data_IF_208313981794
#
_entry.id   IF_208313981794
#
_cell.length_a   1.000
_cell.length_b   1.000
_cell.length_c   1.000
_cell.angle_alpha   90.00
_cell.angle_beta   90.00
_cell.angle_gamma   90.00
#
_symmetry.space_group_name_H-M   'P 1'
#
loop_
_entity.id
_entity.type
_entity.pdbx_description
1 polymer ?
#
# COMPACT_ATOMS: atom_id res chain seq x y z
N UNK A 1 9.08 21.91 -3.47
CA UNK A 1 8.85 20.85 -4.09
C UNK A 1 8.28 21.13 -5.00
N UNK A 2 8.77 20.16 -5.92
CA UNK A 2 8.38 20.16 -7.69
C UNK A 2 7.27 19.83 -7.76
N UNK A 3 6.78 19.58 -9.29
CA UNK A 3 5.48 19.29 -9.70
C UNK A 3 5.42 18.22 -9.26
N UNK A 4 6.14 17.02 -9.74
CA UNK A 4 6.34 15.70 -9.59
C UNK A 4 5.93 15.10 -7.75
N UNK A 5 6.42 16.43 -7.30
CA UNK A 5 6.86 15.81 -6.25
C UNK A 5 5.56 16.01 -5.47
N UNK A 6 4.55 17.41 -5.51
CA UNK A 6 2.87 17.58 -5.56
C UNK A 6 2.31 16.73 -5.98
N UNK A 7 1.97 16.46 -7.08
CA UNK A 7 1.26 15.23 -7.54
C UNK A 7 1.65 13.91 -6.70
N UNK A 8 2.94 13.13 -6.38
CA UNK A 8 2.96 12.16 -5.66
C UNK A 8 2.06 12.39 -4.20
N UNK A 9 2.70 13.33 -3.35
CA UNK A 9 1.82 13.43 -2.46
C UNK A 9 0.48 13.71 -2.15
N UNK A 10 0.25 14.22 -3.16
CA UNK A 10 -1.46 14.12 -3.51
C UNK A 10 -1.93 12.27 -3.61
N UNK A 11 -1.50 11.93 -4.70
CA UNK A 11 -1.51 10.29 -4.81
C UNK A 11 -1.66 9.57 -3.55
N UNK A 12 -0.73 9.90 -2.92
CA UNK A 12 -0.90 9.09 -1.24
C UNK A 12 -1.24 9.70 -0.39
N UNK A 13 -2.06 10.66 -0.40
CA UNK A 13 -2.96 11.20 0.56
C UNK A 13 -4.40 10.43 -0.20
N UNK A 14 -4.42 10.48 -1.09
CA UNK A 14 -5.61 10.01 -1.74
C UNK A 14 -5.89 8.26 -1.54
N UNK A 15 -4.84 7.90 -1.46
CA UNK A 15 -4.48 6.39 -1.15
C UNK A 15 -4.52 5.94 0.08
N UNK A 16 -4.35 6.89 1.31
CA UNK A 16 -4.57 6.85 2.65
C UNK A 16 -6.06 7.07 2.90
N UNK A 17 -6.89 8.39 2.21
CA UNK A 17 -7.83 8.00 2.54
C UNK A 17 -8.83 7.00 2.15
N UNK A 18 -8.47 6.69 0.95
CA UNK A 18 -8.92 5.09 0.45
C UNK A 18 -8.62 4.00 1.84
N UNK A 19 -7.30 4.14 2.24
CA UNK A 19 -7.52 3.18 2.82
C UNK A 19 -7.92 3.14 4.37
N UNK A 20 -8.20 4.47 4.33
CA UNK A 20 -9.23 4.71 5.78
C UNK A 20 -10.22 3.86 5.93
N UNK A 21 -10.88 3.57 4.81
CA UNK A 21 -12.41 2.99 4.47
C UNK A 21 -12.71 1.76 5.05
N UNK A 22 -10.94 1.12 4.78
CA UNK A 22 -11.42 -0.06 5.39
C UNK A 22 -10.69 -0.09 6.61
N UNK A 23 -9.43 0.17 6.71
CA UNK A 23 -8.53 -0.02 7.66
C UNK A 23 -9.42 0.42 9.40
N UNK A 24 -10.06 1.92 9.38
CA UNK A 24 -11.08 2.21 10.49
C UNK A 24 -12.21 1.24 10.50
N UNK A 25 -13.00 1.00 9.78
CA UNK A 25 -13.78 -0.42 10.13
C UNK A 25 -13.40 -1.44 10.89
N UNK A 26 -12.16 -1.84 10.14
CA UNK A 26 -11.94 -2.86 10.72
C UNK A 26 -11.06 -3.10 12.56
N UNK A 27 -10.33 -1.78 12.87
CA UNK A 27 -10.49 -1.62 13.88
C UNK A 27 -11.25 -1.08 15.04
N UNK A 28 -12.17 -0.57 14.39
CA UNK A 28 -13.11 0.02 15.34
C UNK A 28 -15.25 -0.72 15.15
N UNK A 29 -15.08 -1.32 14.24
CA UNK A 29 -16.56 -2.02 14.04
C UNK A 29 -15.92 -2.94 12.50
N UNK A 30 -14.94 -4.50 13.85
CA UNK A 30 -14.91 -5.52 12.79
C UNK A 30 -15.99 -6.38 11.94
N UNK A 31 -17.54 -6.37 12.77
CA UNK A 31 -18.37 -7.17 12.57
C UNK A 31 -18.94 -6.12 11.06
N UNK A 32 -18.99 -5.13 11.17
CA UNK A 32 -19.28 -4.75 9.56
C UNK A 32 -18.41 -5.18 8.59
N UNK A 33 -16.82 -4.80 8.92
CA UNK A 33 -16.40 -5.58 7.79
C UNK A 33 -16.70 -7.03 7.28
N UNK A 34 -16.87 -8.12 8.54
CA UNK A 34 -17.09 -9.45 8.70
C UNK A 34 -18.57 -9.75 7.63
N UNK A 35 -19.14 -8.87 7.79
CA UNK A 35 -20.59 -8.91 7.00
C UNK A 35 -20.96 -8.34 5.98
N UNK A 36 -19.64 -7.37 5.32
CA UNK A 36 -19.86 -6.73 4.16
C UNK A 36 -18.93 -8.10 3.28
N UNK A 37 -17.87 -8.55 3.89
CA UNK A 37 -17.22 -9.81 2.81
C UNK A 37 -17.43 -11.36 2.65
N UNK A 38 -18.79 -11.67 3.85
CA UNK A 38 -19.23 -12.91 4.17
C UNK A 38 -18.24 -13.66 4.60
N UNK A 39 -17.45 -13.32 5.91
CA UNK A 39 -16.11 -13.86 6.21
C UNK A 39 -16.79 -14.70 7.23
N UNK A 40 -16.10 -15.82 7.66
CA UNK A 40 -16.33 -17.11 8.75
C UNK A 40 -16.14 -16.08 10.06
N UNK A 41 -16.86 -16.32 11.66
CA UNK A 41 -16.98 -15.18 12.52
C UNK A 41 -15.99 -15.81 13.43
N UNK A 42 -15.31 -16.81 13.25
CA UNK A 42 -15.06 -17.14 15.06
C UNK A 42 -13.78 -16.82 14.95
N UNK A 43 -12.87 -16.42 13.96
CA UNK A 43 -11.67 -16.22 14.12
C UNK A 43 -11.04 -14.92 13.53
N UNK A 44 -11.99 -14.41 13.09
CA UNK A 44 -11.39 -13.21 12.17
C UNK A 44 -11.17 -11.84 12.60
N UNK A 45 -11.96 -11.75 14.15
CA UNK A 45 -12.48 -10.53 14.64
C UNK A 45 -10.61 -9.88 15.46
N UNK A 46 -9.53 -10.71 16.24
CA UNK A 46 -8.54 -10.76 16.12
C UNK A 46 -7.66 -10.23 14.94
N UNK A 47 -7.80 -10.99 13.81
CA UNK A 47 -7.34 -10.73 12.96
C UNK A 47 -7.54 -9.56 11.96
N UNK A 48 -8.57 -9.56 11.79
CA UNK A 48 -9.07 -8.21 11.15
C UNK A 48 -8.48 -6.70 12.17
N UNK A 49 -8.98 -6.63 13.12
CA UNK A 49 -8.00 -5.87 13.89
C UNK A 49 -6.55 -5.46 13.85
N UNK A 50 -5.81 -6.70 13.66
CA UNK A 50 -4.02 -6.87 13.27
C UNK A 50 -4.12 -5.86 12.11
N UNK A 51 -4.74 -6.71 11.11
CA UNK A 51 -4.97 -5.72 10.09
C UNK A 51 -4.80 -4.28 10.10
N UNK A 52 -6.11 -4.17 10.57
CA UNK A 52 -6.19 -2.58 10.80
C UNK A 52 -5.37 -1.50 11.30
N UNK A 53 -4.74 -2.43 12.58
CA UNK A 53 -3.41 -1.69 13.40
C UNK A 53 -2.06 -1.60 11.80
N UNK A 54 -1.91 -2.93 11.17
CA UNK A 54 -0.46 -2.35 10.48
C UNK A 54 -1.05 -1.64 9.14
N UNK A 55 -2.09 -1.65 8.63
CA UNK A 55 -2.67 -0.85 7.44
C UNK A 55 -2.61 0.80 8.23
N UNK A 56 -2.68 1.10 9.77
CA UNK A 56 -2.83 2.31 10.31
C UNK A 56 -1.06 2.53 9.88
N UNK A 57 -0.42 1.78 10.43
CA UNK A 57 1.29 2.18 10.32
C UNK A 57 1.64 2.14 9.42
N UNK A 58 0.63 1.39 8.21
CA UNK A 58 1.66 1.80 6.66
C UNK A 58 1.03 3.15 6.31
N UNK A 59 -0.56 3.92 6.77
CA UNK A 59 -0.95 4.90 6.75
C UNK A 59 0.48 6.24 7.06
N UNK A 60 0.19 5.82 8.68
CA UNK A 60 1.81 6.51 8.92
C UNK A 60 3.14 7.01 8.04
N UNK A 61 3.50 5.67 7.44
CA UNK A 61 4.52 5.69 6.88
C UNK A 61 4.11 6.73 5.60
N UNK A 62 3.01 6.25 5.12
CA UNK A 62 2.39 7.07 3.70
C UNK A 62 2.90 8.34 4.05
N UNK A 63 1.79 8.88 4.78
CA UNK A 63 1.74 9.96 5.28
C UNK A 63 3.25 11.05 5.51
N UNK A 64 4.08 10.34 6.48
CA UNK A 64 5.58 11.03 6.57
C UNK A 64 6.41 11.15 5.01
N UNK A 65 6.05 9.98 3.61
CA UNK A 65 6.50 10.19 2.55
C UNK A 65 5.93 11.16 1.85
N UNK A 66 4.59 11.13 1.85
CA UNK A 66 3.74 12.37 1.15
C UNK A 66 4.14 13.88 1.96
N UNK A 67 4.84 14.14 3.27
CA UNK A 67 4.84 15.18 3.45
C UNK A 67 6.10 15.61 3.10
N UNK A 68 7.34 14.97 2.43
CA UNK A 68 8.42 15.43 1.87
C UNK A 68 9.24 14.56 1.03
N UNK A 69 8.67 14.04 0.47
CA UNK A 69 9.23 12.77 -0.77
C UNK A 69 10.91 13.04 -1.04
N UNK A 70 11.30 14.31 -1.11
CA UNK A 70 12.57 14.30 -1.40
C UNK A 70 13.45 14.12 -0.40
N UNK A 71 13.12 14.35 0.58
CA UNK A 71 13.40 14.51 2.22
C UNK A 71 14.30 12.83 2.02
N UNK A 72 12.48 11.76 2.07
CA UNK A 72 12.62 10.94 2.58
C UNK A 72 12.23 9.69 1.54
N UNK A 73 13.58 9.70 0.48
CA UNK A 73 13.45 8.91 -0.91
C UNK A 73 13.35 7.46 -0.50
N UNK A 74 14.03 6.45 0.54
CA UNK A 74 13.84 5.35 1.30
C UNK A 74 12.34 5.11 1.33
N UNK A 75 11.70 5.89 2.36
CA UNK A 75 10.22 5.73 2.77
C UNK A 75 9.39 6.07 1.66
N UNK A 76 9.75 6.98 0.98
CA UNK A 76 8.72 7.28 -0.45
C UNK A 76 8.70 5.95 -1.31
N UNK A 77 10.14 5.18 -1.49
CA UNK A 77 10.06 3.66 -2.51
C UNK A 77 9.27 3.17 -1.51
N UNK A 78 9.40 2.63 -0.33
CA UNK A 78 8.85 1.52 0.41
C UNK A 78 7.28 1.93 0.30
N UNK A 79 6.58 3.09 0.11
CA UNK A 79 5.14 3.31 -0.25
C UNK A 79 4.74 2.65 -1.65
N UNK A 80 5.60 2.93 -2.20
CA UNK A 80 5.66 2.58 -3.90
C UNK A 80 5.31 0.58 -3.58
N UNK A 81 6.56 0.03 -3.17
CA UNK A 81 6.93 -1.18 -3.10
C UNK A 81 5.71 -1.89 -2.39
N UNK A 82 4.93 -1.40 -1.27
CA UNK A 82 4.44 -1.86 -0.52
C UNK A 82 3.01 -2.50 -1.29
N UNK A 83 2.60 -1.18 -2.21
CA UNK A 83 1.69 -1.13 -2.95
C UNK A 83 1.67 -2.33 -3.86
N UNK A 84 3.14 -2.17 -4.45
CA UNK A 84 3.27 -3.37 -5.87
C UNK A 84 2.98 -5.21 -5.23
N UNK A 85 3.77 -5.11 -3.72
CA UNK A 85 3.86 -6.10 -3.33
C UNK A 85 2.87 -6.67 -2.87
N UNK A 86 1.47 -5.99 -2.21
CA UNK A 86 0.21 -6.15 -2.46
C UNK A 86 -1.07 -6.31 -3.34
N UNK A 87 -0.31 -5.85 -4.24
CA UNK A 87 -0.97 -6.25 -5.70
C UNK A 87 -0.70 -7.51 -6.05
N UNK A 88 0.70 -7.77 -6.08
CA UNK A 88 1.14 -9.01 -6.42
C UNK A 88 0.25 -10.36 -5.71
N UNK A 89 0.40 -10.28 -4.51
CA UNK A 89 -0.48 -10.85 -3.43
C UNK A 89 -1.93 -10.90 -3.48
N UNK A 90 -2.74 -9.99 -4.03
CA UNK A 90 -3.81 -10.14 -4.52
C UNK A 90 -4.21 -11.13 -5.86
N UNK A 91 -3.49 -11.06 -6.36
CA UNK A 91 -3.10 -11.66 -7.89
C UNK A 91 -3.37 -12.91 -7.69
N UNK A 92 -1.93 -13.21 -6.59
CA UNK A 92 -2.05 -14.63 -6.45
C UNK A 92 -3.26 -15.46 -6.19
N UNK A 93 -3.92 -14.60 -5.03
CA UNK A 93 -5.34 -14.96 -4.53
C UNK A 93 -6.23 -15.05 -5.52
N UNK A 94 -6.30 -14.23 -6.50
CA UNK A 94 -7.45 -14.45 -7.06
C UNK A 94 -6.84 -15.31 -8.23
N UNK A 95 -5.87 -15.75 -8.79
CA UNK A 95 -5.43 -16.41 -10.30
C UNK A 95 -5.46 -18.01 -9.27
N UNK A 96 -5.03 -18.08 -8.55
CA UNK A 96 -4.98 -19.31 -7.34
C UNK A 96 -5.96 -19.87 -6.33
N UNK A 97 -6.83 -18.88 -6.30
CA UNK A 97 -7.83 -19.13 -5.06
C UNK A 97 -7.38 -19.75 -3.66
N UNK A 98 -6.05 -19.22 -3.76
CA UNK A 98 -5.21 -20.07 -2.63
C UNK A 98 -5.67 -20.14 -1.05
N UNK A 99 -6.61 -19.21 -0.76
CA UNK A 99 -7.22 -18.44 0.38
C UNK A 99 -8.57 -19.60 1.02
N UNK A 100 -9.20 -20.20 -0.39
CA UNK A 100 -10.36 -20.78 -0.57
C UNK A 100 -11.53 -20.53 0.27
N UNK A 101 -11.48 -19.20 1.16
CA UNK A 101 -12.16 -18.58 1.99
C UNK A 101 -12.85 -17.40 1.97
N UNK A 102 -13.02 -16.96 -0.14
CA UNK A 102 -14.54 -16.28 -0.56
C UNK A 102 -14.77 -16.51 -1.55
N UNK A 103 -16.14 -16.73 -1.30
CA UNK A 103 -17.16 -16.83 -2.65
C UNK A 103 -16.97 -15.82 -3.16
N UNK A 104 -16.77 -14.27 -3.65
CA UNK A 104 -16.23 -13.46 -4.53
C UNK A 104 -14.68 -12.97 -5.19
N UNK A 105 -14.53 -14.45 -5.34
CA UNK A 105 -12.72 -13.83 -6.25
C UNK A 105 -12.60 -12.84 -6.72
N UNK A 106 -13.69 -11.70 -7.38
CA UNK A 106 -13.88 -10.64 -8.08
C UNK A 106 -12.84 -9.57 -6.99
N UNK A 107 -13.33 -9.58 -5.93
CA UNK A 107 -13.20 -8.88 -5.05
C UNK A 107 -11.73 -8.59 -5.00
N UNK A 108 -10.37 -9.55 -4.91
CA UNK A 108 -9.36 -9.45 -5.21
C UNK A 108 -8.54 -8.99 -6.27
N UNK A 109 -9.15 -8.97 -7.80
CA UNK A 109 -9.16 -8.50 -8.98
C UNK A 109 -8.87 -7.29 -8.91
N UNK A 110 -10.03 -6.69 -8.45
CA UNK A 110 -10.24 -5.17 -7.88
C UNK A 110 -9.53 -4.39 -6.91
N UNK A 111 -9.18 -5.15 -5.91
CA UNK A 111 -7.84 -4.77 -4.85
C UNK A 111 -6.55 -5.09 -6.08
N UNK A 112 -5.93 -5.73 -6.65
CA UNK A 112 -5.21 -5.91 -7.85
C UNK A 112 -4.81 -4.88 -8.23
N UNK A 113 -6.15 -4.28 -8.88
CA UNK A 113 -6.37 -3.48 -10.52
C UNK A 113 -5.94 -2.17 -9.48
N UNK A 114 -6.71 -2.00 -8.15
CA UNK A 114 -6.41 -0.65 -7.49
C UNK A 114 -4.94 -0.65 -6.81
N UNK A 115 -4.84 -1.08 -6.45
CA UNK A 115 -3.43 -1.42 -5.71
C UNK A 115 -1.94 -1.03 -6.86
N UNK A 116 -2.29 -1.85 -7.85
CA UNK A 116 -1.45 -2.21 -8.85
C UNK A 116 -1.12 -0.38 -9.32
N UNK A 117 -2.17 -0.38 -10.14
CA UNK A 117 -2.49 1.20 -10.93
C UNK A 117 -1.77 2.33 -9.39
N UNK A 118 -2.27 2.55 -8.29
CA UNK A 118 -1.68 3.29 -7.02
C UNK A 118 0.36 2.80 -7.19
N UNK A 119 0.34 1.90 -7.42
CA UNK A 119 1.98 1.67 -7.14
C UNK A 119 2.77 2.07 -8.31
N UNK A 120 1.91 2.08 -9.44
CA UNK A 120 2.75 2.29 -11.02
C UNK A 120 2.76 3.84 -11.10
N UNK A 121 1.63 4.67 -10.48
CA UNK A 121 1.85 5.83 -11.25
C UNK A 121 2.62 6.93 -9.63
N UNK A 122 2.66 6.62 -8.42
CA UNK A 122 3.44 6.52 -7.65
C UNK A 122 4.79 6.16 -7.46
N UNK A 123 5.09 5.15 -8.40
CA UNK A 123 6.48 4.91 -8.64
C UNK A 123 6.87 5.83 -9.82
N UNK A 124 6.22 6.12 -11.13
CA UNK A 124 6.55 7.00 -12.13
C UNK A 124 6.68 8.60 -11.43
N UNK A 125 5.80 8.92 -10.74
CA UNK A 125 5.76 10.33 -9.74
C UNK A 125 7.20 10.35 -9.43
N UNK A 126 7.65 9.86 -7.88
CA UNK A 126 8.49 9.13 -7.79
C UNK A 126 9.69 9.49 -8.10
N UNK A 127 9.81 8.32 -9.40
CA UNK A 127 11.06 8.30 -9.90
C UNK A 127 11.45 9.69 -10.83
N UNK A 128 10.42 10.98 -11.30
CA UNK A 128 10.70 11.98 -11.56
C UNK A 128 10.21 12.92 -11.15
N UNK A 129 10.13 12.62 -9.48
CA UNK A 129 10.43 14.10 -8.42
C UNK A 129 11.70 14.29 -7.61
N UNK A 130 12.63 12.70 -7.90
CA UNK A 130 13.72 12.54 -7.02
C UNK A 130 14.62 13.19 -8.52
N UNK A 131 16.17 14.30 -7.78
CA UNK A 131 17.13 14.23 -8.61
C UNK A 131 18.10 12.78 -8.42
N UNK A 132 18.88 13.12 -9.87
CA UNK A 132 19.68 12.10 -10.69
C UNK A 132 20.48 11.34 -9.53
N UNK A 133 20.93 12.31 -8.70
CA UNK A 133 22.16 12.14 -7.32
C UNK A 133 21.60 11.70 -6.18
N UNK A 134 20.27 11.34 -5.84
CA UNK A 134 19.79 10.72 -4.90
C UNK A 134 19.53 9.61 -5.44
N UNK A 135 19.16 9.38 -6.61
CA UNK A 135 18.90 7.45 -7.56
C UNK A 135 20.50 7.18 -7.24
N UNK A 136 21.84 7.56 -7.67
CA UNK A 136 22.63 7.24 -7.68
C UNK A 136 23.65 6.77 -5.96
N UNK A 137 23.08 7.41 -4.93
CA UNK A 137 23.09 7.32 -4.13
C UNK A 137 22.92 6.00 -3.42
N UNK A 138 20.97 5.76 -3.68
CA UNK A 138 20.70 4.65 -3.12
C UNK A 138 20.96 3.41 -3.70
N UNK A 139 21.52 3.64 -5.24
CA UNK A 139 22.35 2.32 -5.82
C UNK A 139 23.44 1.91 -5.13
N UNK A 140 24.04 2.97 -5.02
CA UNK A 140 25.46 2.80 -4.38
C UNK A 140 25.03 2.11 -3.05
N UNK A 141 24.72 2.35 -2.03
CA UNK A 141 24.38 1.74 -0.63
C UNK A 141 23.94 0.31 -0.87
N UNK A 142 23.12 -0.07 -2.03
CA UNK A 142 22.44 -1.33 -2.40
C UNK A 142 23.57 -2.04 -2.85
N UNK A 143 25.05 -1.67 -3.60
CA UNK A 143 25.38 -2.40 -3.94
C UNK A 143 27.16 -2.34 -3.16
N UNK A 144 27.21 -1.57 -2.22
CA UNK A 144 28.09 -1.58 -0.92
C UNK A 144 27.89 -2.46 0.44
N UNK A 145 26.65 -2.97 0.00
CA UNK A 145 25.84 -4.24 1.15
C UNK A 145 26.61 -5.36 0.86
N UNK A 146 26.64 -5.43 -0.78
CA UNK A 146 26.60 -6.81 -1.54
C UNK A 146 27.82 -6.81 -1.44
N UNK A 147 29.16 -6.56 -1.05
CA UNK A 147 30.52 -7.10 -0.86
C UNK A 147 30.96 -7.08 0.03
#
# INVERSE_FOLDING_TARGET
>A
MNTYEKWFSRIVWIGILVNLTFWLPALVAPNVVINTFDIDEEFWTVWLRNVGMLLLLVALFNAAAALAPSRYPLVSWFVVLSRLIASAFFLEVWLFNSLHSSDRPEVFMWLFITDFSFGVVKGVLLNRALPRDSRMRITNLLQSETR
#
